data_IF_492199963547
#
_entry.id   IF_492199963547
#
_cell.length_a   1.000
_cell.length_b   1.000
_cell.length_c   1.000
_cell.angle_alpha   90.00
_cell.angle_beta   90.00
_cell.angle_gamma   90.00
#
_symmetry.space_group_name_H-M   'P 1'
#
loop_
_entity.id
_entity.type
_entity.pdbx_description
1 polymer ?
#
# COMPACT_ATOMS: atom_id res chain seq x y z
N UNK A 1 55.40 -3.57 -11.04
CA UNK A 1 54.18 -2.25 -10.24
C UNK A 1 52.83 -2.50 -10.67
N UNK A 2 51.82 -3.16 -10.24
CA UNK A 2 50.22 -3.07 -11.29
C UNK A 2 49.63 -1.97 -10.40
N UNK A 3 49.00 -0.95 -10.83
CA UNK A 3 47.93 -0.41 -9.86
C UNK A 3 46.70 -0.52 -10.92
N UNK A 4 46.03 -1.76 -10.54
CA UNK A 4 44.79 -1.70 -10.78
C UNK A 4 43.61 -0.64 -10.98
N UNK A 5 43.10 -0.44 -11.98
CA UNK A 5 41.79 1.02 -11.74
C UNK A 5 40.81 0.15 -11.44
N UNK A 6 40.17 1.34 -10.62
CA UNK A 6 38.92 0.96 -9.21
C UNK A 6 38.05 1.12 -10.54
N UNK A 7 37.00 0.22 -10.50
CA UNK A 7 35.72 -0.08 -10.59
C UNK A 7 34.59 0.71 -10.17
N UNK A 8 34.34 2.23 -10.45
CA UNK A 8 32.84 2.57 -10.21
C UNK A 8 31.56 1.71 -9.96
N UNK A 9 31.34 0.44 -8.86
CA UNK A 9 30.08 0.12 -9.10
C UNK A 9 29.14 1.36 -8.59
N UNK A 10 28.38 2.09 -9.61
CA UNK A 10 27.67 2.76 -9.73
C UNK A 10 26.12 2.28 -8.96
N UNK A 11 25.73 2.14 -7.76
CA UNK A 11 24.32 2.07 -7.05
C UNK A 11 23.62 2.63 -7.52
N UNK A 12 22.55 2.20 -8.90
CA UNK A 12 21.80 3.04 -8.92
C UNK A 12 20.20 2.50 -8.02
N UNK A 13 20.18 3.42 -7.36
CA UNK A 13 19.28 3.69 -6.37
C UNK A 13 18.12 3.44 -7.12
N UNK A 14 17.48 2.59 -6.99
CA UNK A 14 15.81 1.62 -7.98
C UNK A 14 14.80 2.58 -6.62
N UNK A 15 14.47 4.06 -7.07
CA UNK A 15 13.43 4.49 -6.56
C UNK A 15 12.15 3.65 -7.06
N UNK A 16 11.59 3.14 -5.64
CA UNK A 16 10.01 2.67 -6.06
C UNK A 16 9.27 3.64 -6.32
N UNK A 17 8.52 3.71 -7.12
CA UNK A 17 7.47 4.84 -7.87
C UNK A 17 6.43 4.32 -6.66
N UNK A 18 6.34 4.80 -5.50
CA UNK A 18 5.39 4.73 -4.57
C UNK A 18 3.91 5.13 -5.23
N UNK A 19 3.11 4.64 -6.16
CA UNK A 19 1.90 4.79 -6.30
C UNK A 19 0.57 5.63 -5.12
N UNK A 20 0.27 6.59 -5.43
CA UNK A 20 -0.59 7.56 -4.29
C UNK A 20 -1.76 7.38 -4.50
N UNK A 21 -2.69 7.22 -3.47
CA UNK A 21 -4.21 6.92 -3.61
C UNK A 21 -4.86 7.63 -2.62
N UNK A 22 -6.28 8.49 -3.22
CA UNK A 22 -7.02 9.32 -2.67
C UNK A 22 -7.46 8.23 -2.04
N UNK A 23 -7.79 9.03 -0.74
CA UNK A 23 -9.11 9.01 0.81
C UNK A 23 -10.47 9.08 -0.10
N UNK A 24 -11.36 8.10 0.45
CA UNK A 24 -12.73 7.94 0.01
C UNK A 24 -13.59 8.30 1.19
N UNK A 25 -12.86 8.51 2.20
CA UNK A 25 -13.60 8.38 3.51
C UNK A 25 -13.74 9.87 4.03
N UNK A 26 -14.80 10.85 4.41
CA UNK A 26 -15.08 11.98 5.25
C UNK A 26 -13.62 12.15 5.98
N UNK A 27 -13.42 11.14 6.74
CA UNK A 27 -12.33 11.28 7.84
C UNK A 27 -12.01 10.03 8.35
N UNK A 28 -10.55 9.68 7.95
CA UNK A 28 -10.01 7.80 8.06
C UNK A 28 -9.12 7.97 8.95
N UNK A 29 -8.76 7.70 9.81
CA UNK A 29 -7.99 6.93 11.19
C UNK A 29 -6.93 6.23 10.39
N UNK A 30 -6.06 6.37 10.76
CA UNK A 30 -4.67 5.59 10.33
C UNK A 30 -4.00 5.14 11.50
N UNK A 31 -4.31 3.69 11.86
CA UNK A 31 -3.78 3.08 12.93
C UNK A 31 -2.44 2.57 13.42
N UNK A 32 -2.03 2.36 14.29
CA UNK A 32 -0.75 1.22 14.93
C UNK A 32 -0.66 0.45 14.54
N UNK A 33 -1.70 -1.03 13.95
CA UNK A 33 -1.85 -1.84 13.52
C UNK A 33 -2.82 -2.31 12.43
N UNK A 34 -3.07 -3.68 11.98
CA UNK A 34 -4.23 -4.02 10.95
C UNK A 34 -5.38 -3.88 11.28
N UNK A 35 -6.02 -3.21 12.15
CA UNK A 35 -7.34 -3.11 12.90
C UNK A 35 -7.79 -2.01 13.99
N UNK A 36 -9.45 -2.30 13.49
CA UNK A 36 -9.94 -1.25 14.23
C UNK A 36 -9.84 -0.64 15.82
N UNK A 37 -9.42 -1.78 16.60
CA UNK A 37 -8.97 -1.95 17.91
C UNK A 37 -7.37 -1.20 18.30
N UNK A 38 -6.90 -1.18 17.45
CA UNK A 38 -5.16 -0.41 17.24
C UNK A 38 -5.64 1.21 17.85
N UNK A 39 -4.17 1.72 18.46
CA UNK A 39 -4.60 3.28 18.45
C UNK A 39 -4.10 4.18 17.54
N UNK A 40 -5.14 4.70 16.75
CA UNK A 40 -4.69 5.99 15.99
C UNK A 40 -3.37 6.84 16.36
N UNK A 41 -2.73 6.66 15.20
CA UNK A 41 -1.31 7.51 14.83
C UNK A 41 -2.07 8.93 14.22
N UNK A 42 -2.42 8.94 13.58
CA UNK A 42 -2.72 9.92 12.29
C UNK A 42 -4.40 10.01 11.86
N UNK A 43 -4.67 10.67 11.53
CA UNK A 43 -5.84 10.59 10.35
C UNK A 43 -5.87 11.62 9.10
N UNK A 44 -6.61 11.20 7.93
CA UNK A 44 -6.58 11.88 6.62
C UNK A 44 -8.27 12.07 6.24
N UNK A 45 -8.18 13.53 5.56
CA UNK A 45 -9.18 13.84 5.24
C UNK A 45 -9.41 13.12 3.72
N UNK A 46 -10.71 13.39 3.01
CA UNK A 46 -11.24 12.86 2.03
C UNK A 46 -10.39 13.89 0.71
N UNK A 47 -9.74 12.57 -0.26
CA UNK A 47 -8.90 13.02 -1.25
C UNK A 47 -7.45 13.49 -0.93
N UNK A 48 -7.20 13.17 0.89
CA UNK A 48 -5.79 13.23 0.65
C UNK A 48 -5.32 11.99 0.11
N UNK A 49 -4.20 12.09 -0.74
CA UNK A 49 -3.00 11.05 -0.93
C UNK A 49 -2.72 9.91 -0.18
N UNK A 50 -2.83 9.01 0.11
CA UNK A 50 -1.85 8.16 0.67
C UNK A 50 -0.83 7.06 -0.01
N UNK A 51 0.55 6.70 -0.23
CA UNK A 51 1.43 6.28 -0.62
C UNK A 51 1.61 4.88 0.27
N UNK A 52 0.71 3.56 -0.43
CA UNK A 52 0.78 2.42 0.17
C UNK A 52 2.53 1.66 0.06
N UNK A 53 2.67 1.01 1.27
CA UNK A 53 4.26 0.08 1.31
C UNK A 53 4.23 -0.69 1.19
N UNK A 54 3.15 -1.51 1.69
CA UNK A 54 2.64 -3.04 1.90
C UNK A 54 1.35 -2.97 2.01
N UNK A 55 0.46 -4.18 1.90
CA UNK A 55 -0.96 -4.60 2.50
C UNK A 55 -0.34 -5.64 3.28
N UNK A 56 -1.66 -5.96 3.90
CA UNK A 56 -2.14 -7.08 5.10
C UNK A 56 -3.41 -7.40 5.49
N UNK A 57 -3.78 -8.62 6.14
CA UNK A 57 -4.74 -9.12 6.31
C UNK A 57 -5.21 -8.26 8.17
N UNK A 58 -6.37 -8.28 8.15
CA UNK A 58 -6.92 -7.50 9.81
C UNK A 58 -8.44 -7.37 9.72
N UNK A 59 -8.62 -6.92 10.91
CA UNK A 59 -10.06 -6.69 11.19
C UNK A 59 -10.91 -6.27 10.12
N UNK A 60 -11.91 -6.52 9.80
CA UNK A 60 -13.23 -6.48 8.84
C UNK A 60 -13.59 -5.13 8.75
N UNK A 61 -13.55 -4.17 8.10
CA UNK A 61 -14.29 -3.21 7.82
C UNK A 61 -14.96 -2.95 6.72
N UNK A 62 -16.57 -3.15 6.75
CA UNK A 62 -17.26 -3.06 6.15
C UNK A 62 -17.69 -4.21 4.77
N UNK A 63 -16.91 -5.69 5.14
CA UNK A 63 -16.54 -6.55 4.45
C UNK A 63 -15.39 -6.67 3.78
N UNK A 64 -14.23 -6.22 3.96
CA UNK A 64 -13.32 -5.77 3.23
C UNK A 64 -12.30 -6.14 4.42
N UNK A 65 -11.42 -6.77 4.58
CA UNK A 65 -10.12 -7.22 5.22
C UNK A 65 -9.02 -6.99 5.30
N UNK A 66 -8.61 -6.09 4.20
CA UNK A 66 -7.24 -5.84 3.98
C UNK A 66 -7.16 -4.04 4.49
N UNK A 67 -5.77 -4.18 4.89
CA UNK A 67 -4.89 -2.86 5.72
C UNK A 67 -3.93 -2.85 4.57
N UNK A 68 -4.21 -1.48 4.52
CA UNK A 68 -2.62 -0.46 3.50
C UNK A 68 -2.03 0.03 5.21
N UNK A 69 -0.99 -0.72 4.62
CA UNK A 69 0.31 0.03 5.39
C UNK A 69 0.92 1.49 4.32
N UNK A 70 0.77 2.93 4.98
CA UNK A 70 1.10 3.68 4.38
C UNK A 70 2.46 4.46 4.68
N UNK A 71 3.42 5.29 3.72
CA UNK A 71 4.50 5.65 3.89
C UNK A 71 4.71 6.70 5.77
N UNK A 72 3.47 6.98 5.70
CA UNK A 72 3.40 7.65 7.28
C UNK A 72 4.09 6.35 8.01
N UNK A 73 3.89 4.98 8.54
CA UNK A 73 3.83 4.31 8.91
C UNK A 73 2.75 3.97 10.08
N UNK A 74 1.72 3.69 9.02
CA UNK A 74 0.47 3.69 9.66
C UNK A 74 -0.41 2.65 9.00
N UNK A 75 -1.80 2.51 9.24
CA UNK A 75 -2.11 1.16 8.19
C UNK A 75 -3.91 2.19 8.46
N UNK A 76 -4.81 2.05 7.40
CA UNK A 76 -5.40 2.13 7.09
C UNK A 76 -6.30 1.44 6.71
N UNK A 77 -7.72 1.02 6.79
CA UNK A 77 -8.43 0.29 6.28
C UNK A 77 -8.61 0.48 4.53
N UNK A 78 -8.20 -0.65 3.63
CA UNK A 78 -8.17 -0.59 1.95
C UNK A 78 -9.88 -0.05 1.49
N UNK A 79 -11.03 -0.44 2.47
CA UNK A 79 -11.82 0.18 2.10
C UNK A 79 -12.17 1.71 1.47
N UNK A 80 -11.55 2.55 2.52
CA UNK A 80 -11.42 4.29 2.08
C UNK A 80 -10.33 4.50 1.26
N UNK A 81 -9.97 3.44 0.65
CA UNK A 81 -8.57 3.91 -0.08
C UNK A 81 -9.31 3.45 -1.74
N UNK A 82 -9.00 4.35 -2.74
CA UNK A 82 -9.09 4.22 -4.34
C UNK A 82 -8.16 3.63 -4.58
N UNK A 83 -7.85 2.04 -4.36
CA UNK A 83 -6.75 1.71 -5.10
C UNK A 83 -6.71 1.29 -6.32
N UNK A 84 -8.47 1.10 -6.56
CA UNK A 84 -8.92 0.94 -8.24
C UNK A 84 -9.34 -0.64 -8.08
N UNK A 85 -8.68 -1.75 -7.30
CA UNK A 85 -9.34 -2.87 -6.90
C UNK A 85 -9.26 -3.28 -5.56
N UNK A 86 -10.40 -4.55 -5.21
CA UNK A 86 -10.53 -5.33 -3.84
C UNK A 86 -9.82 -6.02 -3.60
N UNK A 87 -8.35 -6.24 -4.44
CA UNK A 87 -7.08 -7.36 -4.04
C UNK A 87 -5.97 -6.52 -3.11
N UNK A 88 -4.67 -7.31 -3.19
CA UNK A 88 -3.54 -6.07 -2.85
C UNK A 88 -3.03 -6.25 -4.20
N UNK A 89 -2.87 -4.33 -4.11
CA UNK A 89 -1.96 -3.66 -5.32
C UNK A 89 -0.97 -3.70 -4.92
N UNK A 90 -0.14 -4.12 -3.94
CA UNK A 90 1.13 -3.93 -3.71
C UNK A 90 1.69 -5.31 -2.99
N UNK A 91 3.07 -5.48 -2.24
CA UNK A 91 3.77 -6.90 -1.50
C UNK A 91 2.92 -6.56 -0.01
N UNK A 92 3.03 -8.08 -0.06
CA UNK A 92 2.42 -8.20 1.61
C UNK A 92 3.45 -7.82 2.56
N UNK A 93 2.96 -7.24 3.74
CA UNK A 93 3.73 -6.67 4.71
C UNK A 93 4.53 -7.90 5.86
N UNK A 94 5.34 -7.86 5.94
CA UNK A 94 6.09 -8.96 6.83
C UNK A 94 7.03 -10.06 5.71
N UNK A 95 7.11 -9.67 4.13
CA UNK A 95 7.67 -10.43 3.23
C UNK A 95 8.99 -9.26 3.05
N UNK A 96 10.46 -9.74 3.50
CA UNK A 96 11.26 -9.32 3.28
C UNK A 96 11.54 -8.59 1.50
N UNK A 97 12.33 -7.57 1.68
CA UNK A 97 12.09 -7.06 0.18
C UNK A 97 11.82 -7.59 -1.08
N UNK A 98 11.08 -7.14 -1.82
CA UNK A 98 10.46 -7.96 -3.09
C UNK A 98 9.95 -6.87 -4.17
N UNK A 99 10.17 -6.69 -5.30
CA UNK A 99 9.46 -5.81 -6.54
C UNK A 99 8.14 -6.04 -6.51
N UNK A 100 7.48 -5.27 -6.46
CA UNK A 100 5.89 -5.80 -6.48
C UNK A 100 5.58 -6.29 -8.15
N UNK A 101 5.03 -7.58 -8.55
CA UNK A 101 4.96 -8.43 -9.34
C UNK A 101 4.98 -7.34 -10.57
N UNK A 102 6.12 -7.11 -11.43
CA UNK A 102 5.99 -6.96 -13.02
C UNK A 102 5.60 -7.82 -13.80
N UNK A 103 4.46 -8.30 -14.24
CA UNK A 103 4.13 -9.31 -15.36
C UNK A 103 3.15 -10.36 -14.48
N UNK A 104 2.45 -10.51 -13.27
CA UNK A 104 1.75 -11.72 -12.58
C UNK A 104 0.06 -11.43 -13.14
N UNK A 105 0.07 -12.23 -14.51
CA UNK A 105 -1.94 -12.35 -14.59
C UNK A 105 -2.32 -12.52 -13.37
N UNK A 106 -3.32 -11.00 -13.10
CA UNK A 106 -4.10 -10.95 -12.62
C UNK A 106 -5.13 -12.38 -12.49
N UNK A 107 -5.44 -12.91 -11.68
CA UNK A 107 -6.58 -14.03 -11.54
C UNK A 107 -8.25 -13.88 -11.58
N UNK A 108 -8.86 -13.90 -12.74
CA UNK A 108 -9.99 -14.00 -12.82
C UNK A 108 -10.64 -12.22 -12.89
N UNK A 109 -11.96 -12.59 -13.30
CA UNK A 109 -12.50 -11.12 -13.69
C UNK A 109 -12.99 -10.73 -12.02
N UNK A 110 -12.68 -9.24 -11.93
CA UNK A 110 -12.88 -9.09 -10.12
C UNK A 110 -14.14 -8.04 -10.66
N UNK A 111 -15.18 -8.92 -9.86
CA UNK A 111 -16.72 -7.75 -10.00
C UNK A 111 -16.38 -6.35 -9.59
N UNK A 112 -16.43 -5.08 -10.27
CA UNK A 112 -16.56 -3.93 -9.35
C UNK A 112 -17.78 -3.90 -8.74
N UNK A 113 -17.57 -4.16 -7.24
CA UNK A 113 -18.45 -4.11 -6.92
C UNK A 113 -18.04 -2.65 -5.55
N UNK A 114 -17.08 -2.09 -5.64
CA UNK A 114 -17.24 -0.75 -5.20
C UNK A 114 -18.46 -0.18 -4.99
N UNK A 115 -18.70 0.67 -3.91
CA UNK A 115 -20.10 1.40 -3.72
C UNK A 115 -19.84 2.93 -4.16
N UNK A 116 -18.81 3.32 -4.29
CA UNK A 116 -18.62 4.29 -4.84
C UNK A 116 -18.58 4.43 -6.42
N UNK A 117 -19.20 4.53 -7.27
CA UNK A 117 -19.16 4.44 -8.64
C UNK A 117 -19.76 6.13 -8.71
N UNK A 118 -19.22 7.17 -9.56
CA UNK A 118 -19.48 8.54 -9.73
C UNK A 118 -20.81 8.36 -10.14
#
# INVERSE_FOLDING_TARGET
MKVAALLALCLATVSSVASAYPITGNTVNCRSGPGTSYSVKKSYKKGANVKITCQTSGTSVNGNNIWDKTSDGCYVADYYVKTGTNGYVTKKCGGGGSKPPSGGKIPGPMKNDYPYKG
#
